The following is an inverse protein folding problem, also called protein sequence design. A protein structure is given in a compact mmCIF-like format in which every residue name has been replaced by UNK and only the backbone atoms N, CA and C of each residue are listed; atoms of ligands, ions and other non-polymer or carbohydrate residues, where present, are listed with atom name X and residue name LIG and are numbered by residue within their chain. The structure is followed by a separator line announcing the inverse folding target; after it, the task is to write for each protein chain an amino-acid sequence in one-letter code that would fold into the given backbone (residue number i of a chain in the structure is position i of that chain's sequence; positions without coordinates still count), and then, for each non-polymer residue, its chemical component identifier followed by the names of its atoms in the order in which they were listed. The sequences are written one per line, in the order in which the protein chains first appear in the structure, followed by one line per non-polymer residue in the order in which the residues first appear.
data_IF_411528026371
#
_entry.id   IF_411528026371
#
_cell.length_a   1.000
_cell.length_b   1.000
_cell.length_c   1.000
_cell.angle_alpha   90.00
_cell.angle_beta   90.00
_cell.angle_gamma   90.00
#
_symmetry.space_group_name_H-M   'P 1'
#
loop_
_entity.id
_entity.type
_entity.pdbx_description
1 polymer ?
#
# COMPACT_ATOMS: atom_id res chain seq x y z
N UNK A 1 21.90 -39.72 -64.16
CA UNK A 1 21.13 -41.03 -64.04
C UNK A 1 21.02 -41.41 -62.43
N UNK A 2 20.13 -41.92 -61.48
CA UNK A 2 19.72 -40.97 -59.90
C UNK A 2 20.06 -42.14 -58.41
N UNK A 3 20.61 -40.57 -57.75
CA UNK A 3 20.19 -41.59 -56.52
C UNK A 3 20.02 -42.74 -55.85
N UNK A 4 21.05 -42.60 -54.74
CA UNK A 4 19.67 -43.65 -53.39
C UNK A 4 20.52 -43.15 -51.87
N UNK A 5 19.44 -42.84 -51.22
CA UNK A 5 19.83 -42.60 -49.97
C UNK A 5 20.85 -43.45 -49.27
N UNK A 6 21.71 -42.83 -48.40
CA UNK A 6 21.90 -43.50 -47.13
C UNK A 6 21.43 -42.48 -45.51
N UNK A 7 20.59 -43.24 -44.73
CA UNK A 7 20.51 -42.78 -43.72
C UNK A 7 21.65 -42.80 -42.56
N UNK A 8 21.69 -41.42 -41.76
CA UNK A 8 22.42 -41.72 -40.78
C UNK A 8 21.95 -41.37 -39.88
N UNK A 9 21.89 -41.51 -38.31
CA UNK A 9 21.29 -41.22 -37.09
C UNK A 9 22.36 -40.07 -36.34
N UNK A 10 21.71 -38.90 -36.18
CA UNK A 10 22.23 -38.18 -35.30
C UNK A 10 21.44 -38.32 -34.61
N UNK A 11 21.44 -38.34 -32.83
CA UNK A 11 21.35 -38.70 -31.74
C UNK A 11 21.75 -36.75 -31.37
N UNK A 12 20.71 -36.05 -31.54
CA UNK A 12 20.62 -34.38 -31.08
C UNK A 12 19.98 -35.14 -29.27
N UNK A 13 21.61 -34.48 -28.49
CA UNK A 13 21.12 -34.26 -27.14
C UNK A 13 20.32 -33.16 -27.02
N UNK A 14 19.15 -33.20 -26.47
CA UNK A 14 18.66 -31.88 -26.13
C UNK A 14 18.78 -31.25 -25.02
N UNK A 15 19.52 -30.92 -25.14
CA UNK A 15 20.53 -30.01 -23.86
C UNK A 15 19.14 -28.93 -22.84
N UNK A 16 18.10 -29.48 -22.39
CA UNK A 16 17.38 -28.98 -21.60
C UNK A 16 17.48 -27.65 -20.76
N UNK A 17 17.96 -26.55 -21.29
CA UNK A 17 18.15 -25.14 -20.40
C UNK A 17 16.84 -25.06 -19.49
N UNK A 18 16.75 -25.46 -18.51
CA UNK A 18 15.72 -25.07 -17.79
C UNK A 18 16.17 -23.85 -17.56
N UNK A 19 15.23 -22.41 -17.42
CA UNK A 19 15.36 -21.20 -17.59
C UNK A 19 14.65 -21.12 -15.86
N UNK A 20 15.90 -21.51 -14.98
CA UNK A 20 15.66 -21.03 -13.76
C UNK A 20 15.36 -19.35 -13.54
N UNK A 21 14.40 -18.51 -14.01
CA UNK A 21 14.38 -17.00 -13.54
C UNK A 21 14.86 -16.95 -12.00
N UNK A 22 16.06 -15.91 -12.19
CA UNK A 22 16.62 -15.33 -11.22
C UNK A 22 15.63 -14.70 -10.42
N UNK A 23 15.11 -15.12 -9.06
CA UNK A 23 14.09 -14.88 -8.52
C UNK A 23 15.16 -13.04 -8.08
N UNK A 24 13.76 -11.70 -8.20
CA UNK A 24 14.72 -10.38 -7.87
C UNK A 24 14.34 -10.37 -6.09
N UNK A 25 15.23 -9.20 -6.13
CA UNK A 25 15.26 -9.10 -4.66
C UNK A 25 13.96 -8.56 -4.26
N UNK A 26 13.56 -7.89 -5.15
CA UNK A 26 12.13 -7.06 -4.55
C UNK A 26 10.94 -8.08 -4.68
N UNK A 27 10.85 -9.78 -5.62
CA UNK A 27 10.09 -10.45 -5.42
C UNK A 27 10.60 -11.28 -4.03
N UNK A 28 11.78 -11.00 -3.45
CA UNK A 28 11.61 -12.01 -2.53
C UNK A 28 10.67 -10.88 -0.86
N UNK A 29 11.19 -9.04 -1.13
CA UNK A 29 10.26 -8.58 -0.32
C UNK A 29 8.67 -8.40 -0.35
N UNK A 30 8.21 -8.82 -1.81
CA UNK A 30 7.07 -8.63 -2.04
C UNK A 30 6.56 -10.03 -1.28
N UNK A 31 6.87 -11.50 -1.68
CA UNK A 31 6.52 -12.29 -0.98
C UNK A 31 6.93 -12.30 0.37
N UNK A 32 7.25 -11.49 1.11
CA UNK A 32 7.82 -11.22 2.64
C UNK A 32 6.30 -10.46 3.12
N UNK A 33 5.87 -9.50 2.27
CA UNK A 33 4.80 -8.43 2.86
C UNK A 33 3.29 -9.58 2.37
N UNK A 34 3.21 -10.16 1.53
CA UNK A 34 2.61 -10.61 0.42
C UNK A 34 1.86 -11.94 1.41
N UNK A 35 2.66 -12.26 2.37
CA UNK A 35 2.01 -13.59 3.03
C UNK A 35 0.78 -13.31 3.64
N UNK A 36 -0.34 -14.55 3.39
CA UNK A 36 -1.38 -14.16 3.73
C UNK A 36 -1.76 -14.24 5.25
N UNK A 37 -2.87 -13.68 5.74
CA UNK A 37 -3.06 -14.00 7.33
C UNK A 37 -4.44 -14.50 7.51
N UNK A 38 -5.03 -14.56 6.19
CA UNK A 38 -6.57 -15.42 6.97
C UNK A 38 -7.29 -14.66 5.94
N UNK A 39 -7.00 -13.78 4.85
CA UNK A 39 -7.53 -13.42 3.75
C UNK A 39 -7.59 -13.59 2.44
N UNK A 40 -6.68 -14.84 2.49
CA UNK A 40 -6.92 -15.24 0.70
C UNK A 40 -5.92 -14.44 0.39
N UNK A 41 -5.23 -13.77 -0.11
CA UNK A 41 -5.01 -12.81 -0.92
C UNK A 41 -3.92 -13.47 -2.23
N UNK A 42 -3.14 -14.58 -1.61
CA UNK A 42 -2.49 -15.12 -2.88
C UNK A 42 -2.36 -14.69 -4.00
N UNK A 43 -3.75 -14.77 -4.90
CA UNK A 43 -3.91 -14.50 -5.74
C UNK A 43 -3.80 -13.13 -6.17
N UNK A 44 -4.24 -11.93 -5.51
CA UNK A 44 -3.93 -10.86 -5.51
C UNK A 44 -2.82 -10.29 -5.21
N UNK A 45 -1.82 -11.19 -4.85
CA UNK A 45 -0.01 -10.85 -4.85
C UNK A 45 0.29 -11.33 -6.12
N UNK A 46 -0.03 -12.20 -6.07
CA UNK A 46 0.25 -13.16 -7.80
C UNK A 46 0.00 -11.86 -8.99
N UNK A 47 -1.13 -10.98 -9.08
CA UNK A 47 -1.71 -10.60 -9.70
C UNK A 47 -1.07 -9.45 -10.11
N UNK A 48 -0.25 -9.02 -9.19
CA UNK A 48 0.60 -7.29 -9.30
C UNK A 48 2.32 -7.62 -9.25
N UNK A 49 2.92 -9.34 -8.93
CA UNK A 49 4.40 -9.57 -9.29
C UNK A 49 5.26 -8.50 -9.82
N UNK A 50 5.80 -7.47 -8.92
CA UNK A 50 7.26 -6.51 -9.90
C UNK A 50 6.44 -5.16 -9.35
N UNK A 51 5.21 -4.59 -8.82
CA UNK A 51 5.01 -3.30 -8.54
C UNK A 51 5.29 -2.74 -7.93
N UNK A 52 6.26 -3.39 -6.34
CA UNK A 52 6.60 -2.55 -5.25
C UNK A 52 7.90 -1.96 -5.87
N UNK A 53 8.46 -3.10 -6.86
CA UNK A 53 9.79 -2.52 -7.62
C UNK A 53 9.54 -1.43 -8.29
N UNK A 54 8.41 -1.01 -9.03
CA UNK A 54 8.03 -0.02 -10.21
C UNK A 54 7.34 0.61 -9.36
N UNK A 55 6.73 0.80 -7.54
CA UNK A 55 6.94 1.68 -7.44
C UNK A 55 7.83 2.51 -6.56
N UNK A 56 8.88 2.09 -6.26
CA UNK A 56 10.14 2.13 -5.25
C UNK A 56 10.85 3.00 -6.49
N UNK A 57 10.90 2.72 -7.72
CA UNK A 57 11.83 3.07 -8.72
C UNK A 57 10.81 4.34 -9.28
N UNK A 58 9.86 4.77 -9.31
CA UNK A 58 8.80 5.73 -9.85
C UNK A 58 9.11 6.94 -8.42
N UNK A 59 9.10 6.59 -7.81
CA UNK A 59 9.65 7.57 -6.53
C UNK A 59 11.03 8.13 -6.46
N UNK A 60 11.82 7.18 -6.52
CA UNK A 60 13.72 7.17 -6.59
C UNK A 60 14.10 7.33 -7.32
N UNK A 61 13.48 7.38 -8.95
CA UNK A 61 13.99 8.11 -9.77
C UNK A 61 13.39 9.67 -10.57
N UNK A 62 12.50 9.94 -9.70
CA UNK A 62 12.09 11.05 -9.58
C UNK A 62 12.73 11.99 -9.56
N UNK A 63 12.83 13.29 -10.14
CA UNK A 63 14.29 14.44 -9.81
C UNK A 63 14.01 15.11 -8.51
N UNK A 64 12.44 15.64 -8.52
CA UNK A 64 12.13 16.50 -7.09
C UNK A 64 10.50 15.62 -6.55
N UNK A 65 10.76 14.32 -6.01
CA UNK A 65 9.63 13.89 -5.49
C UNK A 65 8.90 14.73 -4.52
N UNK A 66 7.66 14.64 -4.66
CA UNK A 66 6.27 15.16 -3.38
C UNK A 66 5.46 14.64 -3.37
N UNK A 67 5.35 13.97 -2.12
CA UNK A 67 3.81 12.67 -2.42
C UNK A 67 3.15 13.12 -1.06
N UNK A 68 1.78 12.67 -1.91
CA UNK A 68 0.50 13.18 -1.03
C UNK A 68 0.02 11.59 -0.57
N UNK A 69 0.26 11.45 0.74
CA UNK A 69 -0.32 10.48 1.41
C UNK A 69 -1.62 10.25 1.75
N UNK A 70 -2.39 9.31 1.58
CA UNK A 70 -3.84 9.23 1.64
C UNK A 70 -3.90 8.25 2.17
N UNK A 71 -4.81 8.21 3.77
CA UNK A 71 -5.20 7.45 4.66
C UNK A 71 -6.39 7.04 5.19
N UNK A 72 -6.75 6.07 5.76
CA UNK A 72 -7.91 5.82 6.64
C UNK A 72 -9.01 5.41 6.42
N UNK A 73 -9.36 4.23 7.05
CA UNK A 73 -10.74 3.26 6.81
C UNK A 73 -11.28 3.47 7.96
N UNK A 74 -12.78 3.98 8.12
CA UNK A 74 -13.51 4.11 9.22
C UNK A 74 -14.55 3.13 9.82
N UNK A 75 -14.56 2.60 10.75
CA UNK A 75 -15.32 1.43 11.25
C UNK A 75 -16.76 1.89 11.65
N UNK A 76 -17.90 1.90 11.73
CA UNK A 76 -18.99 2.69 11.80
C UNK A 76 -19.42 1.69 12.78
N UNK A 77 -19.51 0.41 12.57
CA UNK A 77 -19.96 -0.35 13.58
C UNK A 77 -19.56 -1.02 14.98
N UNK A 78 -18.27 -0.12 15.34
CA UNK A 78 -17.96 -0.19 16.68
C UNK A 78 -18.15 0.77 17.96
N UNK A 79 -18.90 0.92 18.68
CA UNK A 79 -18.95 2.00 19.89
C UNK A 79 -17.79 2.12 20.70
N UNK A 80 -17.89 3.54 20.54
CA UNK A 80 -18.12 4.12 19.73
C UNK A 80 -17.20 4.36 18.19
N UNK A 81 -17.92 4.64 17.20
CA UNK A 81 -16.83 4.40 15.68
C UNK A 81 -15.88 5.47 16.02
N UNK A 82 -15.18 4.45 15.18
CA UNK A 82 -13.72 4.98 15.16
C UNK A 82 -12.94 4.69 13.54
N UNK A 83 -11.75 4.95 13.53
CA UNK A 83 -10.69 4.49 12.26
C UNK A 83 -9.74 3.91 13.04
N UNK A 84 -9.55 2.50 11.71
CA UNK A 84 -9.27 1.26 12.18
C UNK A 84 -7.41 1.38 12.41
N UNK A 85 -6.73 0.59 12.72
CA UNK A 85 -5.28 0.56 12.99
C UNK A 85 -4.64 0.09 12.08
N UNK A 86 -4.79 -0.49 10.58
CA UNK A 86 -4.11 -0.53 9.57
C UNK A 86 -4.32 0.63 8.56
N UNK A 87 -2.93 0.92 7.87
CA UNK A 87 -2.80 1.88 6.93
C UNK A 87 -2.14 3.03 7.57
N UNK A 88 -2.42 3.95 9.10
CA UNK A 88 -1.87 4.80 9.47
C UNK A 88 -0.58 4.82 10.70
N UNK A 89 -0.09 3.66 10.42
CA UNK A 89 1.30 3.34 10.95
C UNK A 89 2.31 3.33 10.15
N UNK A 90 2.17 2.78 9.15
CA UNK A 90 2.85 2.43 7.82
C UNK A 90 2.86 4.25 7.63
N UNK A 91 1.72 4.57 7.30
CA UNK A 91 1.59 6.43 6.49
C UNK A 91 2.65 6.53 7.50
N UNK A 92 2.27 6.73 8.65
CA UNK A 92 3.49 7.69 9.73
C UNK A 92 4.86 7.60 9.57
N UNK A 93 5.56 6.26 9.66
CA UNK A 93 6.52 5.58 9.89
C UNK A 93 6.84 6.65 8.02
N UNK A 94 6.53 5.51 7.09
CA UNK A 94 6.89 6.43 5.55
C UNK A 94 7.04 7.86 5.18
N UNK A 95 6.15 8.67 6.27
CA UNK A 95 5.92 10.17 6.48
C UNK A 95 7.33 10.59 7.29
N UNK A 96 7.82 10.07 8.12
CA UNK A 96 8.85 10.35 8.76
C UNK A 96 10.30 9.94 8.60
N UNK A 97 10.52 8.60 7.70
CA UNK A 97 11.14 8.26 6.25
C UNK A 97 11.80 9.70 5.74
N UNK A 98 10.46 9.75 4.65
CA UNK A 98 10.35 11.32 3.47
C UNK A 98 10.60 12.09 3.91
N UNK A 99 10.37 12.72 5.07
CA UNK A 99 10.79 14.11 5.55
C UNK A 99 12.34 14.21 6.43
N UNK A 100 12.54 13.78 6.50
CA UNK A 100 14.08 13.49 7.50
C UNK A 100 15.13 12.87 6.38
N UNK A 101 14.43 12.16 5.14
CA UNK A 101 15.26 12.10 3.77
C UNK A 101 14.98 13.84 2.72
N UNK A 102 14.44 14.68 2.75
CA UNK A 102 14.15 15.82 2.52
C UNK A 102 13.09 15.56 1.36
N UNK A 103 11.86 14.44 1.55
CA UNK A 103 10.89 14.53 0.10
C UNK A 103 10.26 14.74 0.73
N UNK A 104 9.56 16.23 0.69
CA UNK A 104 8.21 16.32 0.92
C UNK A 104 6.89 16.08 1.03
N UNK A 105 6.19 15.55 1.81
CA UNK A 105 4.88 15.22 2.15
C UNK A 105 4.01 16.08 2.84
N UNK A 106 2.82 15.68 2.30
CA UNK A 106 1.41 16.21 2.75
C UNK A 106 0.57 14.79 2.91
N UNK A 107 -0.11 15.19 4.30
CA UNK A 107 -1.11 14.19 4.43
C UNK A 107 -2.32 14.32 4.32
N UNK A 108 -2.85 13.40 3.55
CA UNK A 108 -4.44 13.34 2.65
C UNK A 108 -5.24 12.23 4.04
N UNK A 109 -6.76 12.71 4.73
CA UNK A 109 -7.73 11.86 5.17
C UNK A 109 -9.42 12.62 5.22
N UNK A 110 -9.44 11.95 5.90
CA UNK A 110 -11.71 12.43 6.28
C UNK A 110 -11.45 12.79 7.73
N UNK A 111 -12.58 13.49 7.73
CA UNK A 111 -13.13 13.78 8.94
C UNK A 111 -13.20 13.20 10.19
N UNK A 112 -13.50 11.96 9.87
CA UNK A 112 -13.59 10.80 10.60
C UNK A 112 -12.09 10.21 10.85
N UNK A 113 -11.44 9.91 10.60
CA UNK A 113 -10.08 9.42 10.25
C UNK A 113 -9.02 10.61 11.40
N UNK A 114 -9.28 11.61 10.51
CA UNK A 114 -8.13 12.52 11.52
C UNK A 114 -7.33 12.98 12.86
N UNK A 115 -8.22 12.74 13.66
CA UNK A 115 -8.22 12.51 15.20
C UNK A 115 -6.90 10.98 15.18
N UNK A 116 -6.73 10.25 14.66
CA UNK A 116 -5.81 9.22 14.32
C UNK A 116 -4.75 9.50 14.23
N UNK A 117 -4.78 9.80 12.71
CA UNK A 117 -3.55 9.82 11.69
C UNK A 117 -2.86 11.30 12.12
N UNK A 118 -3.78 12.45 13.02
CA UNK A 118 -2.96 13.62 13.89
C UNK A 118 -2.15 13.03 15.01
N UNK A 119 -2.75 11.77 15.62
CA UNK A 119 -1.65 11.37 17.02
C UNK A 119 -0.65 10.66 15.93
N UNK A 120 -0.66 10.15 14.95
CA UNK A 120 0.40 8.80 14.42
C UNK A 120 1.29 9.63 13.88
N UNK A 121 0.78 10.80 13.37
CA UNK A 121 1.84 12.04 13.25
C UNK A 121 2.53 12.83 13.77
N UNK A 122 1.85 13.07 15.28
CA UNK A 122 2.49 14.06 16.28
C UNK A 122 3.95 12.86 17.24
N UNK A 123 3.90 11.29 17.05
CA UNK A 123 4.19 10.47 18.08
C UNK A 123 5.62 10.40 17.28
N UNK A 124 4.92 10.78 15.70
CA UNK A 124 6.45 10.97 14.74
C UNK A 124 7.15 11.73 14.99
N UNK A 125 6.68 12.92 15.26
CA UNK A 125 7.22 14.13 15.43
C UNK A 125 7.40 14.91 13.90
N UNK A 126 6.20 14.14 13.14
CA UNK A 126 6.26 15.16 12.00
C UNK A 126 5.61 16.20 11.58
N UNK A 127 6.43 17.42 10.82
CA UNK A 127 5.78 18.43 10.29
C UNK A 127 4.62 18.27 9.19
N UNK A 128 4.62 17.32 8.35
CA UNK A 128 3.88 17.27 7.93
C UNK A 128 2.44 17.83 7.64
N UNK A 129 2.04 18.69 6.65
CA UNK A 129 0.37 19.40 6.28
C UNK A 129 -0.06 18.12 6.13
N UNK A 130 -1.34 18.54 6.82
CA UNK A 130 -2.51 17.33 7.02
C UNK A 130 -3.85 17.86 6.49
N UNK A 131 -4.11 17.76 5.02
CA UNK A 131 -5.53 17.95 4.29
C UNK A 131 -6.31 16.98 4.64
N UNK A 132 -7.36 17.60 5.38
CA UNK A 132 -8.87 17.28 5.86
C UNK A 132 -9.87 17.12 4.96
N UNK A 133 -10.39 16.22 4.72
CA UNK A 133 -11.40 16.11 3.69
C UNK A 133 -13.26 16.34 4.70
N UNK A 134 -13.93 16.83 3.86
CA UNK A 134 -15.32 16.80 4.69
C UNK A 134 -16.18 15.74 3.62
N UNK A 135 -15.82 16.18 2.13
CA UNK A 135 -16.81 15.67 1.49
C UNK A 135 -16.60 15.89 -0.01
N UNK A 136 -17.39 15.90 -0.77
CA UNK A 136 -16.64 15.49 -2.53
C UNK A 136 -16.59 16.52 -2.95
N UNK A 137 -17.17 18.30 -2.17
CA UNK A 137 -16.16 19.42 -2.94
C UNK A 137 -15.04 19.64 -2.16
N UNK A 138 -14.49 19.07 -1.40
CA UNK A 138 -13.37 19.37 -0.60
C UNK A 138 -11.80 18.26 -1.44
N UNK A 139 -12.43 17.23 -1.79
CA UNK A 139 -12.34 16.40 -2.87
C UNK A 139 -11.85 16.72 -4.09
N UNK A 140 -13.03 17.53 -5.03
CA UNK A 140 -12.53 18.30 -6.28
C UNK A 140 -11.51 19.52 -6.01
N UNK A 141 -12.14 19.82 -5.05
CA UNK A 141 -10.63 20.96 -5.31
C UNK A 141 -9.57 20.53 -4.77
N UNK A 142 -8.86 19.59 -4.14
CA UNK A 142 -8.10 19.35 -3.65
C UNK A 142 -7.53 18.48 -5.41
N UNK A 143 -8.39 17.58 -6.14
CA UNK A 143 -7.69 17.12 -7.09
C UNK A 143 -7.63 18.52 -8.13
N UNK A 144 -8.09 19.20 -8.19
CA UNK A 144 -7.82 20.62 -9.23
C UNK A 144 -6.49 21.31 -8.56
N UNK A 145 -6.40 21.15 -7.36
CA UNK A 145 -4.90 22.28 -6.84
C UNK A 145 -4.01 20.90 -7.27
N UNK A 146 -3.90 19.47 -7.69
CA UNK A 146 -3.03 18.66 -7.66
C UNK A 146 -2.79 18.90 -9.08
N UNK A 147 -3.67 18.43 -10.05
CA UNK A 147 -4.08 18.77 -11.18
C UNK A 147 -3.05 20.20 -12.27
N UNK A 148 -3.73 21.10 -11.28
CA UNK A 148 -3.12 22.59 -11.84
C UNK A 148 -1.68 22.58 -11.63
N UNK A 149 -0.67 21.77 -10.72
CA UNK A 149 0.07 21.69 -10.54
C UNK A 149 1.06 22.58 -9.80
N UNK A 150 -0.01 23.51 -9.24
CA UNK A 150 0.32 24.31 -8.33
C UNK A 150 0.79 23.64 -6.90
N UNK A 151 0.04 22.53 -6.15
CA UNK A 151 1.17 21.92 -5.52
C UNK A 151 2.40 21.07 -5.66
N UNK A 152 2.91 20.45 -6.81
CA UNK A 152 3.90 20.28 -7.34
C UNK A 152 4.03 18.41 -6.77
N UNK A 153 3.26 17.97 -6.68
CA UNK A 153 2.68 16.69 -5.87
C UNK A 153 3.27 16.01 -7.30
N UNK A 154 3.71 14.99 -6.83
CA UNK A 154 4.32 14.31 -8.00
C UNK A 154 3.47 12.85 -7.85
N UNK A 155 3.36 12.50 -6.97
CA UNK A 155 2.63 11.14 -6.64
C UNK A 155 1.87 11.14 -5.90
N UNK A 156 0.33 10.48 -5.82
CA UNK A 156 -0.23 10.17 -4.73
C UNK A 156 -0.78 9.01 -4.40
N UNK A 157 -0.17 8.45 -3.16
CA UNK A 157 0.07 7.49 -2.13
C UNK A 157 -0.99 6.73 -1.44
N UNK A 158 -1.76 5.57 -1.86
CA UNK A 158 -3.11 5.32 -0.86
C UNK A 158 -2.44 4.20 0.03
N UNK A 159 -2.56 4.02 1.19
CA UNK A 159 -2.41 3.31 2.46
C UNK A 159 -3.39 2.78 2.95
N UNK A 160 -4.33 1.66 2.54
CA UNK A 160 -5.79 1.29 3.44
C UNK A 160 -6.81 2.26 3.72
N UNK A 161 -7.18 2.51 2.37
CA UNK A 161 -7.98 3.86 1.79
C UNK A 161 -9.43 3.36 1.29
N UNK A 162 -10.53 2.22 1.59
CA UNK A 162 -11.67 2.08 0.89
C UNK A 162 -12.29 3.05 -0.27
N UNK A 163 -12.36 1.86 -1.29
CA UNK A 163 -12.74 2.81 -3.02
C UNK A 163 -13.93 2.08 -3.13
N UNK A 164 -14.95 2.81 -4.04
CA UNK A 164 -15.78 2.04 -4.74
C UNK A 164 -15.73 0.87 -5.39
N UNK A 165 -16.86 -0.31 -5.15
CA UNK A 165 -17.01 -1.63 -5.78
C UNK A 165 -17.99 -0.86 -7.37
N UNK A 166 -18.07 -1.92 -8.00
CA UNK A 166 -18.47 -1.83 -9.50
C UNK A 166 -20.07 -0.77 -9.21
N UNK A 167 -20.27 -1.06 -8.03
CA UNK A 167 -22.31 -0.57 -8.25
C UNK A 167 -22.00 0.42 -7.28
N UNK A 168 -20.47 1.92 -7.51
CA UNK A 168 -20.43 2.87 -7.07
C UNK A 168 -20.70 3.33 -5.54
N UNK A 169 -20.31 1.83 -4.78
CA UNK A 169 -20.35 2.01 -3.42
C UNK A 169 -19.42 1.48 -2.98
N UNK A 170 -19.18 1.94 -1.68
CA UNK A 170 -17.93 1.87 -0.87
C UNK A 170 -18.73 0.63 -0.25
N UNK A 171 -17.40 0.10 0.44
CA UNK A 171 -17.72 -1.49 1.11
C UNK A 171 -16.66 -2.06 1.95
N UNK A 172 -16.82 -2.42 3.40
CA UNK A 172 -16.05 -3.04 4.07
C UNK A 172 -15.87 -4.45 3.60
N UNK A 173 -14.92 -5.06 4.59
CA UNK A 173 -14.68 -6.84 3.77
C UNK A 173 -15.96 -7.32 4.00
N UNK A 174 -16.89 -7.30 4.66
CA UNK A 174 -18.14 -7.97 5.37
C UNK A 174 -19.23 -7.49 4.30
N UNK A 175 -19.09 -6.50 3.37
CA UNK A 175 -19.90 -6.17 2.29
C UNK A 175 -20.89 -5.15 3.04
N UNK A 176 -20.38 -4.29 3.96
CA UNK A 176 -21.48 -3.14 4.46
C UNK A 176 -20.94 -2.26 3.69
N UNK A 177 -22.26 -1.24 3.21
CA UNK A 177 -22.24 -0.27 2.87
C UNK A 177 -21.65 1.07 3.90
N UNK A 178 -20.16 1.84 3.52
CA UNK A 178 -19.41 2.70 3.93
C UNK A 178 -20.14 4.36 3.03
N UNK A 179 -20.38 4.29 2.05
CA UNK A 179 -21.00 5.35 1.18
C UNK A 179 -20.49 6.36 2.15
N UNK A 180 -21.71 6.63 2.70
CA UNK A 180 -22.06 7.99 3.31
C UNK A 180 -21.24 8.35 4.57
N UNK A 181 -19.69 7.45 4.94
CA UNK A 181 -19.05 7.76 6.09
C UNK A 181 -17.93 7.90 5.52
N UNK A 182 -17.45 7.56 4.66
CA UNK A 182 -16.03 7.82 3.24
C UNK A 182 -16.04 8.89 2.55
N UNK A 183 -15.56 10.10 2.58
CA UNK A 183 -15.15 10.80 1.80
C UNK A 183 -14.67 10.67 0.24
N UNK A 184 -15.05 10.66 -0.83
CA UNK A 184 -14.65 10.03 -2.01
C UNK A 184 -12.85 10.31 -2.41
N UNK A 185 -12.23 10.02 -1.90
CA UNK A 185 -10.47 10.05 -2.28
C UNK A 185 -9.90 9.58 -3.13
N UNK A 186 -10.93 8.27 -3.69
CA UNK A 186 -10.69 7.59 -4.84
C UNK A 186 -10.67 8.04 -6.28
N UNK A 187 -11.06 9.59 -6.10
CA UNK A 187 -11.01 10.53 -7.43
C UNK A 187 -9.96 11.05 -7.49
N UNK A 188 -8.83 11.22 -6.84
CA UNK A 188 -7.55 11.37 -6.65
C UNK A 188 -7.01 10.27 -7.69
N UNK A 189 -7.24 9.32 -7.97
CA UNK A 189 -7.19 8.08 -8.42
C UNK A 189 -7.58 7.47 -9.74
N UNK A 190 -8.59 8.32 -9.73
CA UNK A 190 -9.47 8.51 -11.14
C UNK A 190 -8.54 8.41 -12.43
N UNK A 191 -8.65 7.80 -13.58
CA UNK A 191 -7.53 8.15 -15.27
C UNK A 191 -8.27 9.26 -15.46
N UNK A 192 -7.33 10.63 -15.85
CA UNK A 192 -7.57 11.49 -16.35
C UNK A 192 -7.32 11.52 -18.00
N UNK A 193 -8.23 12.73 -18.89
CA UNK A 193 -7.88 12.72 -20.11
C UNK A 193 -6.85 13.55 -20.36
N UNK A 194 -5.07 12.42 -20.50
CA UNK A 194 -4.53 13.62 -20.67
C UNK A 194 -3.39 12.63 -19.80
N UNK A 195 -2.13 13.21 -20.05
CA UNK A 195 -1.17 12.64 -18.60
C UNK A 195 -1.06 13.08 -17.64
N UNK A 196 -1.59 13.13 -16.49
CA UNK A 196 -1.49 12.69 -15.04
C UNK A 196 -0.51 13.82 -14.88
N UNK A 197 -0.30 14.77 -14.18
CA UNK A 197 0.99 15.77 -13.85
C UNK A 197 1.29 14.63 -12.06
N UNK A 198 0.37 13.63 -11.90
CA UNK A 198 1.41 12.93 -10.63
C UNK A 198 1.11 11.45 -10.74
N UNK A 199 2.09 10.47 -10.69
CA UNK A 199 2.13 9.14 -10.74
C UNK A 199 1.19 8.46 -9.03
N UNK A 200 0.39 7.25 -9.52
CA UNK A 200 -0.37 7.03 -8.35
C UNK A 200 -0.35 5.52 -8.00
N UNK A 201 0.47 5.11 -6.35
CA UNK A 201 0.31 4.43 -5.91
C UNK A 201 -0.48 3.70 -4.89
N UNK A 202 -1.02 2.63 -4.40
CA UNK A 202 -1.82 2.51 -4.06
C UNK A 202 -1.17 1.11 -3.19
N UNK A 203 -1.53 0.82 -1.72
CA UNK A 203 -1.24 -0.21 -1.19
C UNK A 203 -2.70 -0.82 -0.12
N UNK A 204 -2.89 -2.24 -0.17
CA UNK A 204 -4.14 -2.34 0.27
C UNK A 204 -3.88 -3.73 0.28
N UNK A 205 -5.02 -4.75 0.99
CA UNK A 205 -5.17 -5.94 1.97
C UNK A 205 -6.22 -6.76 1.88
N UNK A 206 -7.13 -6.19 0.93
CA UNK A 206 -8.60 -6.61 1.57
C UNK A 206 -9.77 -6.80 -0.29
N UNK A 207 -8.98 -5.86 -1.16
CA UNK A 207 -9.71 -6.37 -2.80
C UNK A 207 -10.29 -4.97 -2.55
N UNK A 208 -11.13 -4.06 -1.56
CA UNK A 208 -11.81 -3.06 -1.25
C UNK A 208 -11.23 -1.77 -1.49
N UNK A 209 -10.24 -1.79 -1.35
CA UNK A 209 -9.14 -0.20 -1.12
C UNK A 209 -8.82 0.08 -2.84
N UNK A 210 -8.56 1.38 -2.67
CA UNK A 210 -7.87 2.44 -3.62
C UNK A 210 -7.00 1.54 -4.74
N UNK A 211 -6.69 1.67 -5.41
CA UNK A 211 -5.87 0.65 -6.75
C UNK A 211 -6.15 -0.16 -6.65
N UNK A 212 -7.01 -1.84 -5.89
CA UNK A 212 -7.41 -2.83 -6.12
C UNK A 212 -8.34 -3.01 -7.74
N UNK A 213 -8.34 -1.94 -8.42
CA UNK A 213 -9.03 -2.13 -9.83
C UNK A 213 -7.75 -2.38 -10.57
N UNK A 214 -6.88 -2.00 -10.28
CA UNK A 214 -5.64 -2.68 -10.95
C UNK A 214 -5.96 -4.62 -11.56
N UNK A 215 -6.11 -5.45 -10.58
CA UNK A 215 -6.66 -6.81 -10.51
C UNK A 215 -7.97 -6.97 -11.22
N UNK A 216 -8.03 -7.68 -11.91
CA UNK A 216 -9.17 -8.33 -12.58
C UNK A 216 -9.71 -8.74 -11.16
N UNK A 217 -11.26 -8.17 -11.82
CA UNK A 217 -12.30 -8.04 -10.64
C UNK A 217 -12.61 -9.75 -10.22
N UNK A 218 -12.44 -10.51 -11.49
CA UNK A 218 -12.89 -11.63 -10.84
C UNK A 218 -11.97 -12.71 -9.85
N UNK A 219 -10.65 -12.07 -10.12
CA UNK A 219 -9.57 -12.83 -9.12
C UNK A 219 -10.05 -12.29 -7.59
N UNK A 220 -10.59 -11.19 -7.86
CA UNK A 220 -10.70 -11.01 -5.83
C UNK A 220 -12.27 -11.58 -5.69
N UNK A 221 -13.05 -11.53 -6.75
CA UNK A 221 -14.09 -11.98 -7.03
C UNK A 221 -14.03 -13.69 -6.18
N UNK A 222 -13.45 -14.06 -7.19
CA UNK A 222 -13.11 -15.99 -6.34
C UNK A 222 -12.26 -16.67 -5.31
N UNK A 223 -11.71 -15.33 -4.59
CA UNK A 223 -10.37 -15.64 -4.10
C UNK A 223 -10.91 -14.83 -2.42
N UNK A 224 -11.51 -13.34 -2.36
CA UNK A 224 -11.95 -12.85 -1.37
C UNK A 224 -13.60 -13.28 -0.97
N UNK A 225 -13.48 -13.38 0.48
CA UNK A 225 -14.86 -13.06 1.09
C UNK A 225 -15.70 -12.24 0.58
N UNK A 226 -16.93 -12.51 -0.10
CA UNK A 226 -18.18 -11.01 -0.45
C UNK A 226 -17.22 -10.03 -1.60
N UNK A 227 -15.79 -10.95 -2.12
CA UNK A 227 -15.26 -10.19 -3.69
C UNK A 227 -15.93 -9.40 -4.23
N UNK A 228 -17.14 -10.25 -4.72
CA UNK A 228 -17.98 -9.96 -5.88
C UNK A 228 -18.72 -8.40 -5.70
N UNK A 229 -18.69 -8.62 -4.66
CA UNK A 229 -19.71 -7.33 -4.37
C UNK A 229 -18.56 -6.04 -3.43
N UNK A 230 -17.59 -6.47 -2.94
CA UNK A 230 -16.21 -5.55 -2.17
C UNK A 230 -15.29 -5.26 -3.54
N UNK A 231 -15.00 -5.95 -4.28
CA UNK A 231 -14.07 -5.57 -5.85
C UNK A 231 -14.27 -3.73 -6.15
N UNK A 232 -12.90 -2.94 -5.45
CA UNK A 232 -12.98 -1.88 -6.00
C UNK A 232 -12.35 -1.83 -7.29
N UNK A 233 -13.10 -0.89 -8.04
CA UNK A 233 -12.92 -0.78 -9.15
C UNK A 233 -11.88 0.69 -9.60
N UNK A 234 -11.51 1.11 -8.82
CA UNK A 234 -10.82 2.15 -8.72
C UNK A 234 -9.09 1.99 -8.68
N UNK A 235 -8.22 2.41 -10.12
CA UNK A 235 -6.95 1.48 -10.47
C UNK A 235 -6.02 2.58 -10.16
N UNK A 236 -4.72 2.19 -9.76
CA UNK A 236 -4.02 3.29 -9.57
C UNK A 236 -2.43 2.76 -10.86
N UNK A 237 -1.25 3.42 -11.07
CA UNK A 237 -0.19 3.02 -11.65
C UNK A 237 0.99 2.25 -11.52
N UNK A 238 0.40 1.98 -9.96
CA UNK A 238 1.51 0.73 -9.43
C UNK A 238 0.61 0.46 -8.09
N UNK A 239 0.98 -0.61 -7.92
CA UNK A 239 -0.58 -1.81 -6.62
C UNK A 239 0.21 -2.85 -5.89
N UNK A 240 0.88 -2.10 -4.68
CA UNK A 240 1.46 -3.05 -3.49
C UNK A 240 -0.11 -4.06 -2.79
N UNK A 241 0.18 -5.27 -2.77
CA UNK A 241 -0.85 -6.16 -2.12
C UNK A 241 -0.17 -6.62 -0.79
N UNK A 242 -0.71 -6.90 0.28
CA UNK A 242 0.08 -7.17 1.43
C UNK A 242 -0.64 -7.65 2.11
N UNK A 243 -0.31 -8.23 3.26
CA UNK A 243 -1.35 -9.16 4.29
C UNK A 243 -1.52 -8.49 5.43
N UNK A 244 -1.07 -6.93 5.52
CA UNK A 244 -1.70 -5.81 5.96
C UNK A 244 -0.69 -4.66 5.14
N UNK A 245 -1.70 -3.64 5.46
CA UNK A 245 -0.93 -2.76 4.26
C UNK A 245 -0.30 -1.72 5.05
N UNK A 246 -0.32 -1.77 6.35
CA UNK A 246 0.91 -0.92 6.76
C UNK A 246 2.19 -1.55 6.67
N UNK A 247 2.42 -3.16 6.37
CA UNK A 247 3.67 -3.93 5.74
C UNK A 247 4.37 -3.26 4.62
N UNK A 248 3.11 -2.97 3.77
CA UNK A 248 3.45 -2.50 2.32
C UNK A 248 4.06 -1.36 2.30
N UNK A 249 3.52 -0.52 3.89
CA UNK A 249 4.32 1.05 3.38
C UNK A 249 5.53 1.00 3.64
N UNK A 250 5.81 -0.03 5.35
CA UNK A 250 7.21 -0.36 5.57
C UNK A 250 8.21 -1.15 4.26
N UNK A 251 7.62 -1.97 3.48
CA UNK A 251 8.34 -2.54 2.18
C UNK A 251 8.38 -1.26 1.04
N UNK A 252 8.07 -0.36 1.21
CA UNK A 252 8.00 0.71 0.06
C UNK A 252 8.99 1.63 0.57
N UNK A 253 9.26 1.68 1.89
CA UNK A 253 10.24 2.49 2.27
C UNK A 253 11.85 1.56 2.32
N UNK A 254 11.69 0.43 2.74
CA UNK A 254 12.37 -0.31 2.04
C UNK A 254 13.62 -0.63 0.92
N UNK A 255 12.40 -0.64 0.16
CA UNK A 255 12.37 -0.38 -1.53
C UNK A 255 12.98 0.72 -2.04
N UNK A 256 12.69 1.80 -1.57
CA UNK A 256 13.36 2.93 -1.83
C UNK A 256 14.72 3.28 -1.31
N UNK A 257 14.68 3.16 -0.11
CA UNK A 257 16.02 2.84 0.23
C UNK A 257 17.13 2.34 -0.03
N UNK A 258 17.16 0.74 -0.51
CA UNK A 258 17.77 0.09 -1.58
C UNK A 258 18.28 0.73 -2.71
N UNK A 259 17.30 1.83 -3.75
CA UNK A 259 17.85 2.44 -4.75
C UNK A 259 18.60 3.71 -4.37
N UNK A 260 18.28 3.94 -3.05
CA UNK A 260 18.90 5.33 -2.75
C UNK A 260 19.47 5.20 -1.32
N UNK A 261 21.08 5.39 -1.80
CA UNK A 261 21.65 4.31 -0.54
C UNK A 261 21.26 5.58 0.83
N UNK A 262 21.33 6.76 0.67
CA UNK A 262 21.51 7.87 1.42
C UNK A 262 20.22 7.70 2.43
N UNK A 263 19.37 7.49 2.11
CA UNK A 263 17.96 7.65 2.65
C UNK A 263 18.24 5.81 3.85
N UNK A 264 18.83 5.45 3.55
CA UNK A 264 19.03 4.21 4.07
C UNK A 264 19.58 3.97 5.67
N UNK A 265 20.13 4.88 6.43
CA UNK A 265 20.21 5.14 7.79
C UNK A 265 19.33 5.43 8.02
N UNK A 266 18.40 6.49 8.08
CA UNK A 266 17.00 7.20 8.38
C UNK A 266 16.02 5.47 8.27
N UNK A 267 16.09 4.77 7.14
CA UNK A 267 15.05 3.49 6.96
C UNK A 267 15.48 3.30 8.47
N UNK A 268 16.26 2.66 9.08
CA UNK A 268 16.63 1.97 9.77
C UNK A 268 16.83 2.33 11.35
N UNK A 269 16.93 3.82 11.52
CA UNK A 269 16.33 4.67 13.13
C UNK A 269 14.91 4.74 12.95
N UNK A 270 13.90 4.77 12.16
CA UNK A 270 13.02 4.88 12.09
C UNK A 270 12.01 3.93 11.95
N UNK A 271 12.38 2.82 11.38
CA UNK A 271 11.44 1.70 11.08
C UNK A 271 11.80 0.29 11.98
N UNK A 272 11.43 0.63 12.98
CA UNK A 272 11.73 -0.26 14.47
C UNK A 272 10.28 -0.81 14.99
N UNK A 273 10.41 -2.03 15.92
CA UNK A 273 9.11 -2.53 16.67
C UNK A 273 8.97 -1.36 17.26
N UNK A 274 10.13 -0.53 18.32
CA UNK A 274 9.63 0.60 19.45
C UNK A 274 8.71 1.55 18.73
N UNK A 275 9.10 1.95 17.31
CA UNK A 275 8.31 3.04 17.44
C UNK A 275 7.33 2.51 16.55
N UNK A 276 7.21 1.53 16.01
CA UNK A 276 5.41 0.95 15.39
C UNK A 276 4.68 0.38 16.84
N UNK A 277 5.36 -0.34 17.50
CA UNK A 277 4.52 -0.24 18.96
C UNK A 277 4.02 0.79 19.87
N UNK A 278 5.26 1.69 19.98
CA UNK A 278 4.56 3.18 20.37
C UNK A 278 3.46 4.08 19.77
N UNK A 279 3.21 3.44 18.19
CA UNK A 279 2.12 4.44 17.08
C UNK A 279 1.10 3.55 17.31
N UNK A 280 1.38 2.37 17.56
CA UNK A 280 0.10 1.21 18.17
C UNK A 280 -0.79 1.69 19.24
N UNK A 281 0.05 1.85 20.43
CA UNK A 281 -0.30 2.11 21.75
C UNK A 281 -0.88 3.31 21.33
N UNK A 282 -0.56 4.49 21.22
CA UNK A 282 -1.01 6.11 20.93
C UNK A 282 -2.32 6.30 20.06
N UNK A 283 -2.10 5.72 19.03
CA UNK A 283 -3.36 5.56 17.68
C UNK A 283 -4.95 4.91 18.69
N UNK A 284 -4.58 3.87 19.40
CA UNK A 284 -5.75 3.18 19.94
C UNK A 284 -6.02 4.13 21.14
N UNK A 285 -5.32 4.66 22.16
CA UNK A 285 -5.36 5.49 23.44
C UNK A 285 -5.67 6.73 23.13
N UNK A 286 -5.28 7.30 22.27
CA UNK A 286 -5.47 8.58 21.94
C UNK A 286 -6.37 9.16 20.48
N UNK A 287 -6.12 8.13 19.76
CA UNK A 287 -6.67 8.31 18.15
C UNK A 287 -7.96 7.54 17.76
N UNK A 288 -8.72 7.06 19.19
CA UNK A 288 -9.79 6.30 19.26
C UNK A 288 -9.25 5.02 18.36
N UNK A 289 -8.44 4.84 17.92
CA UNK A 289 -8.07 3.73 17.03
C UNK A 289 -8.69 2.28 16.96
N UNK A 290 -9.29 1.57 16.34
CA UNK A 290 -10.21 0.25 16.53
C UNK A 290 -9.40 -1.14 15.43
N UNK A 291 -9.02 -2.18 16.02
CA UNK A 291 -9.18 -3.55 15.45
C UNK A 291 -10.09 -3.51 14.46
N UNK A 292 -10.55 -3.58 13.29
CA UNK A 292 -11.90 -3.96 12.28
C UNK A 292 -12.31 -5.29 12.43
N UNK A 293 -11.09 -6.63 12.36
CA UNK A 293 -11.00 -7.99 12.82
C UNK A 293 -11.82 -8.44 13.72
N UNK A 294 -11.46 -7.82 14.65
CA UNK A 294 -11.47 -8.16 16.29
C UNK A 294 -12.94 -7.46 16.70
N UNK A 295 -12.94 -5.84 16.26
CA UNK A 295 -14.16 -5.21 16.29
C UNK A 295 -14.06 -4.93 17.61
N UNK A 296 -12.74 -3.95 18.04
CA UNK A 296 -12.37 -3.60 19.59
C UNK A 296 -11.48 -2.81 19.44
N UNK A 297 -11.23 -1.80 20.12
CA UNK A 297 -10.39 -1.04 20.82
C UNK A 297 -8.82 -2.01 21.37
N UNK A 298 -7.85 -2.49 20.53
CA UNK A 298 -7.32 -3.26 20.73
C UNK A 298 -6.14 -3.18 20.45
N UNK A 299 -4.77 -3.25 21.10
CA UNK A 299 -3.43 -3.00 20.64
C UNK A 299 -2.97 -4.59 19.69
N UNK A 300 -3.47 -4.66 18.56
CA UNK A 300 -3.89 -5.29 17.50
C UNK A 300 -4.19 -4.22 15.85
N UNK A 301 -3.33 -5.15 14.96
CA UNK A 301 -3.80 -5.00 13.42
C UNK A 301 -4.19 -6.16 12.46
N UNK A 302 -5.08 -5.94 12.24
CA UNK A 302 -6.17 -6.84 11.25
C UNK A 302 -6.07 -8.24 12.52
N UNK A 303 -6.41 -8.41 13.50
CA UNK A 303 -6.69 -9.48 14.12
C UNK A 303 -5.73 -9.93 14.92
N UNK A 304 -4.29 -9.54 14.20
CA UNK A 304 -2.81 -10.19 14.89
C UNK A 304 -2.16 -9.44 15.89
N UNK A 305 -1.49 -10.39 16.70
CA UNK A 305 -0.78 -9.40 17.61
C UNK A 305 0.60 -8.94 17.11
N UNK A 306 1.31 -7.94 18.07
CA UNK A 306 2.68 -6.73 18.06
C UNK A 306 3.89 -8.03 17.01
N UNK A 307 3.63 -9.31 17.62
CA UNK A 307 4.77 -9.82 17.46
C UNK A 307 4.81 -10.62 16.34
N UNK A 308 3.73 -10.37 15.58
CA UNK A 308 3.67 -11.23 13.92
C UNK A 308 3.98 -9.86 12.83
N UNK A 309 3.61 -8.85 13.47
CA UNK A 309 4.42 -7.23 12.59
C UNK A 309 5.59 -7.20 13.17
N UNK A 310 6.02 -7.50 14.24
CA UNK A 310 7.59 -7.49 14.52
C UNK A 310 8.26 -8.33 13.29
N UNK A 311 8.07 -9.39 13.45
CA UNK A 311 8.87 -9.87 12.76
C UNK A 311 8.77 -9.79 11.39
N UNK A 312 7.82 -9.64 10.71
CA UNK A 312 7.74 -9.19 9.18
C UNK A 312 8.53 -7.56 9.10
N UNK A 313 8.51 -6.68 9.97
CA UNK A 313 9.15 -5.24 10.48
C UNK A 313 10.75 -6.43 9.85
N UNK A 314 11.39 -6.87 11.09
CA UNK A 314 12.72 -7.62 11.22
C UNK A 314 13.13 -8.50 9.74
N UNK A 315 11.93 -9.01 9.22
CA UNK A 315 11.82 -9.46 8.08
C UNK A 315 12.62 -8.13 6.62
N UNK A 316 11.85 -7.18 6.51
CA UNK A 316 12.36 -6.13 5.70
C UNK A 316 13.28 -5.61 6.10
N UNK A 317 13.74 -5.13 7.47
CA UNK A 317 15.07 -4.41 8.02
C UNK A 317 16.15 -6.06 7.56
N UNK A 318 16.13 -6.67 7.52
CA UNK A 318 17.15 -7.88 7.21
C UNK A 318 17.68 -7.81 5.65
N UNK A 319 16.00 -7.63 5.18
CA UNK A 319 16.35 -7.85 3.15
C UNK A 319 17.13 -6.56 3.45
N UNK A 320 16.91 -5.51 3.86
CA UNK A 320 17.19 -4.17 3.34
C UNK A 320 19.01 -4.03 4.21
N UNK A 321 19.41 -4.62 4.98
CA UNK A 321 20.47 -4.93 5.44
C UNK A 321 21.60 -5.58 4.54
N UNK A 322 21.10 -6.53 3.95
CA UNK A 322 21.30 -7.18 2.78
C UNK A 322 22.28 -6.88 1.56
N UNK A 323 21.32 -5.65 1.49
CA UNK A 323 21.18 -5.41 -0.02
C UNK A 323 23.13 -4.53 -0.39
N UNK A 324 24.00 -4.85 0.84
CA UNK A 324 24.65 -4.16 0.61
C UNK A 324 26.19 -5.20 0.98
N UNK A 325 25.81 -6.47 0.87
CA UNK A 325 26.86 -7.81 0.65
C UNK A 325 27.00 -8.20 -1.10
#
# INVERSE_FOLDING_TARGET
MPAQLMCRCFKTVICGHRNRQLVSRFDELERLIGRDVGRNISQLVQAVQGQLESAARSISEHPKPKIAIVTGFFVPTITPPAAETDGPIGTAILTAVFERSGIPVELVTDEKCRSMLQVARDVMQCSAPMVTVSGKEDVETLKTRYLAGAAEVSHVLSIERPGPAASGRVRNFKGRDLTDVTAPLHKLFEPLAGDRAYATIAIGDGGNEIGMGRIDPGVVAGNIANGAEIACVTPCDHLIVSGVSNWGGFALAAGIASLVPRMRECVLEVMTPANCNALLEAIVDRGPAVDAIVGAQQYTIDGLPAEVHDQVLEGILNWLEDTTS
#
